data_IF_637327670025
#
_entry.id   IF_637327670025
#
_cell.length_a   1.000
_cell.length_b   1.000
_cell.length_c   1.000
_cell.angle_alpha   90.00
_cell.angle_beta   90.00
_cell.angle_gamma   90.00
#
_symmetry.space_group_name_H-M   'P 1'
#
loop_
_entity.id
_entity.type
_entity.pdbx_description
1 polymer ?
#
# COMPACT_ATOMS: atom_id res chain seq x y z
N UNK A 1 -15.65 -12.65 10.99
CA UNK A 1 -14.95 -11.52 11.70
C UNK A 1 -14.40 -12.41 13.10
N UNK A 2 -13.33 -12.86 12.57
CA UNK A 2 -12.31 -14.02 12.91
C UNK A 2 -10.89 -13.35 14.26
N UNK A 3 -10.65 -12.25 13.07
CA UNK A 3 -9.48 -11.52 13.76
C UNK A 3 -10.04 -9.86 13.77
N UNK A 4 -11.18 -9.80 14.57
CA UNK A 4 -11.57 -8.41 14.67
C UNK A 4 -11.58 -7.38 13.21
N UNK A 5 -11.13 -7.62 12.41
CA UNK A 5 -11.50 -6.60 11.14
C UNK A 5 -12.51 -6.38 10.36
N UNK A 6 -12.72 -4.93 10.52
CA UNK A 6 -14.06 -4.43 10.08
C UNK A 6 -14.26 -4.03 8.15
N UNK A 7 -15.05 -4.37 7.40
CA UNK A 7 -15.19 -3.75 5.99
C UNK A 7 -15.78 -2.82 6.22
N UNK A 8 -14.90 -1.98 5.12
CA UNK A 8 -15.59 -0.82 4.90
C UNK A 8 -15.85 -0.77 3.76
N UNK A 9 -16.79 -0.86 2.81
CA UNK A 9 -17.46 0.02 1.56
C UNK A 9 -17.44 0.79 0.97
N UNK A 10 -17.30 1.07 -0.17
CA UNK A 10 -17.90 1.88 -0.53
C UNK A 10 -18.93 2.45 -0.08
N UNK A 11 -19.33 3.80 -0.43
CA UNK A 11 -20.76 4.94 -0.53
C UNK A 11 -21.40 4.13 -2.10
N UNK A 12 -23.00 3.69 -1.58
CA UNK A 12 -23.65 3.91 -3.34
C UNK A 12 -23.64 4.96 -3.97
N UNK A 13 -23.17 4.72 -5.33
CA UNK A 13 -23.25 5.69 -6.07
C UNK A 13 -22.22 6.42 -6.11
N UNK A 14 -20.81 6.22 -5.47
CA UNK A 14 -19.67 6.92 -5.02
C UNK A 14 -18.46 6.44 -5.58
N UNK A 15 -18.53 6.04 -7.70
CA UNK A 15 -17.56 5.05 -7.73
C UNK A 15 -15.85 5.68 -7.65
N UNK A 16 -16.03 7.46 -7.42
CA UNK A 16 -14.52 8.09 -7.17
C UNK A 16 -14.05 7.70 -6.09
N UNK A 17 -14.60 6.95 -4.88
CA UNK A 17 -13.77 6.67 -3.71
C UNK A 17 -13.31 5.30 -4.23
N UNK A 18 -13.11 4.55 -5.57
CA UNK A 18 -12.46 3.90 -5.45
C UNK A 18 -11.23 4.04 -6.70
N UNK A 19 -11.09 5.56 -6.51
CA UNK A 19 -9.93 6.04 -7.56
C UNK A 19 -8.73 5.37 -7.54
N UNK A 20 -8.00 5.05 -6.47
CA UNK A 20 -6.82 4.79 -5.65
C UNK A 20 -6.44 3.81 -6.12
N UNK A 21 -7.65 2.68 -5.66
CA UNK A 21 -7.40 1.27 -6.11
C UNK A 21 -7.27 0.75 -7.22
N UNK A 22 -8.32 1.48 -8.31
CA UNK A 22 -8.23 1.65 -9.26
C UNK A 22 -6.81 1.91 -10.44
N UNK A 23 -6.29 3.12 -9.87
CA UNK A 23 -4.92 3.65 -10.67
C UNK A 23 -3.98 2.18 -9.96
N UNK A 24 -3.98 1.73 -9.14
CA UNK A 24 -3.13 0.83 -8.74
C UNK A 24 -3.30 -0.36 -9.41
N UNK A 25 -4.36 -1.20 -10.16
CA UNK A 25 -4.58 -2.22 -10.39
C UNK A 25 -4.39 -1.50 -11.85
N UNK A 26 -4.82 -0.95 -12.49
CA UNK A 26 -4.23 -0.24 -13.96
C UNK A 26 -2.70 -0.39 -14.27
N UNK A 27 -1.99 0.32 -13.49
CA UNK A 27 -0.31 0.18 -13.25
C UNK A 27 -0.02 -1.27 -13.45
N UNK A 28 -0.57 -1.62 -12.13
CA UNK A 28 -0.02 -3.37 -11.99
C UNK A 28 -0.45 -4.17 -13.87
N UNK A 29 -1.83 -4.18 -14.35
CA UNK A 29 -1.83 -4.65 -15.30
C UNK A 29 -0.82 -4.04 -16.73
N UNK A 30 -0.87 -2.81 -16.74
CA UNK A 30 -0.21 -2.48 -17.99
C UNK A 30 1.61 -2.70 -17.64
N UNK A 31 2.38 -2.61 -16.35
CA UNK A 31 3.29 -2.19 -16.45
C UNK A 31 3.85 -4.00 -15.46
N UNK A 32 3.15 -5.02 -15.57
CA UNK A 32 3.70 -5.80 -15.14
C UNK A 32 2.99 -7.73 -16.04
N UNK A 33 1.54 -7.55 -15.93
CA UNK A 33 0.84 -8.12 -16.77
C UNK A 33 0.92 -8.61 -18.22
N UNK A 34 0.59 -7.42 -19.05
CA UNK A 34 0.59 -6.95 -20.22
C UNK A 34 1.72 -7.24 -20.75
N UNK A 35 3.00 -6.68 -20.24
CA UNK A 35 4.52 -7.09 -20.80
C UNK A 35 4.83 -8.63 -20.88
N UNK A 36 4.28 -9.60 -20.35
CA UNK A 36 4.82 -10.71 -20.14
C UNK A 36 4.09 -11.88 -20.83
N UNK A 37 4.35 -12.73 -21.22
CA UNK A 37 3.69 -14.13 -21.70
C UNK A 37 4.33 -14.93 -20.47
N UNK A 38 3.28 -15.39 -19.17
CA UNK A 38 3.42 -16.57 -18.52
C UNK A 38 3.74 -17.90 -19.07
N UNK A 39 4.55 -18.99 -18.79
CA UNK A 39 4.53 -20.31 -19.37
C UNK A 39 4.32 -20.57 -18.21
N UNK A 40 4.08 -20.46 -16.96
CA UNK A 40 3.98 -20.99 -15.80
C UNK A 40 3.41 -20.22 -14.81
N UNK A 41 2.63 -20.74 -13.92
CA UNK A 41 2.31 -20.42 -12.25
C UNK A 41 3.69 -19.54 -12.06
N UNK A 42 4.67 -20.22 -11.54
CA UNK A 42 6.04 -20.15 -11.01
C UNK A 42 6.88 -19.00 -11.38
N UNK A 43 6.95 -18.94 -12.85
CA UNK A 43 7.48 -18.05 -13.28
C UNK A 43 6.59 -16.63 -13.34
N UNK A 44 4.81 -16.54 -13.47
CA UNK A 44 3.94 -15.52 -13.14
C UNK A 44 4.40 -15.03 -11.67
N UNK A 45 4.55 -16.08 -10.58
CA UNK A 45 4.99 -15.41 -9.36
C UNK A 45 6.07 -15.08 -8.80
N UNK A 46 7.19 -15.13 -9.68
CA UNK A 46 8.64 -14.28 -9.49
C UNK A 46 8.22 -13.17 -10.04
N UNK A 47 7.76 -13.17 -11.77
CA UNK A 47 7.76 -11.81 -12.29
C UNK A 47 6.74 -10.77 -11.15
N UNK A 48 5.48 -11.24 -10.40
CA UNK A 48 4.67 -10.52 -9.95
C UNK A 48 5.56 -9.85 -8.39
N UNK A 49 6.25 -10.63 -7.83
CA UNK A 49 6.78 -10.52 -6.64
C UNK A 49 7.84 -9.34 -6.96
N UNK A 50 8.47 -9.69 -8.13
CA UNK A 50 9.30 -8.50 -8.78
C UNK A 50 9.27 -7.29 -8.62
N UNK A 51 8.02 -7.47 -9.40
CA UNK A 51 7.34 -5.98 -9.49
C UNK A 51 6.75 -5.28 -9.08
N UNK A 52 5.97 -6.25 -7.65
CA UNK A 52 5.43 -5.74 -6.30
C UNK A 52 6.24 -4.88 -5.38
N UNK A 53 7.89 -5.63 -5.30
CA UNK A 53 9.03 -5.07 -4.87
C UNK A 53 9.48 -3.81 -5.31
N UNK A 54 9.38 -3.71 -6.55
CA UNK A 54 9.78 -2.53 -6.98
C UNK A 54 9.01 -1.37 -6.98
N UNK A 55 8.09 -1.61 -6.69
CA UNK A 55 6.48 -0.72 -6.88
C UNK A 55 6.72 -0.09 -5.30
N UNK A 56 7.22 -1.05 -4.16
CA UNK A 56 6.84 -0.49 -2.60
C UNK A 56 7.82 0.18 -2.58
N UNK A 57 9.15 -0.44 -2.77
CA UNK A 57 10.45 -0.53 -2.58
C UNK A 57 11.50 0.65 -3.13
N UNK A 58 11.25 0.99 -4.01
CA UNK A 58 11.97 1.28 -4.68
C UNK A 58 11.64 2.73 -5.73
N UNK A 59 10.39 2.36 -6.32
CA UNK A 59 9.39 3.58 -6.91
C UNK A 59 9.22 4.66 -6.36
N UNK A 60 9.61 5.56 -6.55
CA UNK A 60 8.98 7.17 -5.60
C UNK A 60 7.31 7.53 -6.32
N UNK A 61 6.69 7.95 -4.70
CA UNK A 61 5.22 7.93 -5.60
C UNK A 61 5.09 9.90 -5.06
N UNK A 62 4.64 11.00 -6.35
CA UNK A 62 4.08 12.08 -6.24
C UNK A 62 3.41 11.86 -5.22
N UNK A 63 2.67 12.01 -4.75
CA UNK A 63 1.20 11.77 -3.78
C UNK A 63 1.92 11.81 -2.62
N UNK A 64 2.74 10.79 -2.61
CA UNK A 64 4.39 10.58 -1.16
C UNK A 64 5.08 11.25 -0.95
N UNK A 65 4.87 12.73 -2.19
CA UNK A 65 6.35 13.96 -1.57
C UNK A 65 7.89 13.01 -2.17
N UNK A 66 7.34 11.88 -2.95
CA UNK A 66 8.18 11.43 -3.79
C UNK A 66 9.22 10.16 -3.38
N UNK A 67 8.51 9.78 -2.09
CA UNK A 67 9.09 8.87 -1.50
C UNK A 67 8.65 7.13 -1.94
N UNK A 68 9.40 5.72 -1.92
CA UNK A 68 8.55 4.93 -1.75
C UNK A 68 7.71 4.15 -1.10
N UNK A 69 6.45 3.85 -1.40
CA UNK A 69 5.24 2.90 -0.25
C UNK A 69 5.70 2.58 1.39
N UNK A 70 6.90 1.82 0.88
CA UNK A 70 7.58 0.85 2.33
C UNK A 70 8.06 2.14 2.67
N UNK A 71 8.75 3.21 2.30
CA UNK A 71 9.17 4.16 3.31
C UNK A 71 7.73 5.05 4.25
N UNK A 72 7.35 5.50 3.24
CA UNK A 72 6.10 6.23 3.57
C UNK A 72 5.62 5.64 4.90
N UNK A 73 4.90 4.43 4.42
CA UNK A 73 4.65 3.49 5.65
C UNK A 73 5.68 3.10 7.05
N UNK A 74 6.54 3.34 6.55
CA UNK A 74 7.60 3.07 7.98
C UNK A 74 7.67 4.05 8.87
N UNK A 75 7.46 5.95 7.77
CA UNK A 75 7.24 6.80 8.85
C UNK A 75 5.95 6.96 9.47
N UNK A 76 5.16 6.47 8.80
CA UNK A 76 3.44 6.66 9.24
C UNK A 76 3.13 5.86 10.50
N UNK A 77 3.75 4.62 10.74
CA UNK A 77 4.13 3.95 12.15
C UNK A 77 4.87 4.31 13.14
N UNK A 78 6.06 4.76 12.58
CA UNK A 78 6.83 5.07 13.65
C UNK A 78 5.70 6.49 14.64
N UNK A 79 5.21 7.81 13.63
CA UNK A 79 4.62 8.78 14.38
C UNK A 79 3.25 7.75 14.67
N UNK A 80 2.30 6.92 14.61
CA UNK A 80 1.53 6.39 15.15
C UNK A 80 1.96 5.73 16.67
N UNK A 81 3.31 5.38 16.28
CA UNK A 81 3.80 4.66 17.73
C UNK A 81 4.11 6.00 18.65
N UNK A 82 4.77 6.88 18.27
CA UNK A 82 5.16 8.03 18.74
C UNK A 82 3.96 8.86 19.43
N UNK A 83 2.78 8.81 18.75
CA UNK A 83 1.17 9.74 19.50
C UNK A 83 1.01 8.94 20.76
N UNK A 84 0.94 7.53 20.42
CA UNK A 84 1.07 6.39 22.04
C UNK A 84 2.17 6.75 23.19
N UNK A 85 3.16 7.08 22.43
CA UNK A 85 3.88 7.54 23.62
C UNK A 85 4.08 8.75 24.75
N UNK A 86 3.48 9.62 24.29
CA UNK A 86 3.75 11.05 24.82
C UNK A 86 2.38 11.26 25.67
N UNK A 87 1.75 10.56 26.16
CA UNK A 87 0.28 10.43 27.25
C UNK A 87 0.90 10.22 28.78
N UNK A 88 2.00 9.42 28.63
CA UNK A 88 2.60 8.86 30.30
C UNK A 88 3.58 10.32 30.65
N UNK A 89 3.74 11.43 30.31
CA UNK A 89 5.03 12.65 31.27
C UNK A 89 3.90 13.61 31.53
N UNK A 90 2.83 13.75 32.09
CA UNK A 90 2.03 14.62 32.68
C UNK A 90 1.03 14.18 34.10
N UNK A 91 2.34 13.98 35.08
CA UNK A 91 1.45 13.45 36.40
C UNK A 91 2.94 13.15 36.98
N UNK A 92 3.43 14.09 37.07
CA UNK A 92 4.54 14.23 38.09
C UNK A 92 4.72 15.92 38.79
N UNK A 93 3.92 16.55 39.30
CA UNK A 93 3.96 17.55 40.23
C UNK A 93 3.15 17.70 41.28
#
# INVERSE_FOLDING_TARGET
>A
YKNGIRHILIEPGKPMQNGYIESFNGKFRDECLNEQWFESLSQARECIAHWRRDYNEVRPHSSLGRIPPARFAQQHRQRAGGAAGSEQKQNFD
#
